data_IF_095130010487
#
_entry.id   IF_095130010487
#
_cell.length_a   1.000
_cell.length_b   1.000
_cell.length_c   1.000
_cell.angle_alpha   90.00
_cell.angle_beta   90.00
_cell.angle_gamma   90.00
#
_symmetry.space_group_name_H-M   'P 1'
#
loop_
_entity.id
_entity.type
_entity.pdbx_description
1 polymer ?
#
# COMPACT_ATOMS: atom_id res chain seq x y z
N UNK A 1 -5.33 18.37 -11.17
CA UNK A 1 -5.43 17.27 -10.33
C UNK A 1 -6.43 16.23 -10.91
N UNK A 2 -6.44 15.30 -11.34
CA UNK A 2 -7.61 14.54 -11.83
C UNK A 2 -8.12 13.82 -10.51
N UNK A 3 -9.61 13.24 -10.90
CA UNK A 3 -10.48 12.37 -9.27
C UNK A 3 -9.81 11.02 -9.10
N UNK A 4 -9.27 10.57 -10.31
CA UNK A 4 -8.57 9.53 -10.11
C UNK A 4 -6.86 9.51 -9.63
N UNK A 5 -5.94 10.48 -9.27
CA UNK A 5 -5.06 10.67 -8.60
C UNK A 5 -5.54 10.79 -7.76
N UNK A 6 -6.45 11.63 -7.17
CA UNK A 6 -6.77 11.47 -5.65
C UNK A 6 -7.35 9.94 -4.87
N UNK A 7 -7.96 9.45 -5.53
CA UNK A 7 -8.27 7.96 -5.31
C UNK A 7 -7.11 7.06 -5.34
N UNK A 8 -6.20 7.69 -6.00
CA UNK A 8 -5.21 6.58 -5.85
C UNK A 8 -4.30 7.19 -4.41
N UNK A 9 -3.93 8.46 -4.40
CA UNK A 9 -3.78 8.57 -3.10
C UNK A 9 -4.07 7.99 -1.72
N UNK A 10 -5.70 8.37 -1.81
CA UNK A 10 -6.07 7.76 -0.81
C UNK A 10 -6.23 5.76 -0.29
N UNK A 11 -6.26 5.25 -1.30
CA UNK A 11 -5.97 3.98 -1.54
C UNK A 11 -4.34 3.54 -0.58
N UNK A 12 -3.88 4.39 -1.41
CA UNK A 12 -2.27 3.77 -1.22
C UNK A 12 -1.90 4.33 0.50
N UNK A 13 -2.82 5.48 0.84
CA UNK A 13 -2.67 5.86 2.27
C UNK A 13 -3.53 5.02 3.67
N UNK A 14 -4.29 4.30 2.67
CA UNK A 14 -5.12 3.21 3.55
C UNK A 14 -4.10 1.93 3.37
N UNK A 15 -3.84 1.74 2.34
CA UNK A 15 -2.76 0.21 2.67
C UNK A 15 -1.70 0.49 3.44
N UNK A 16 -1.07 1.66 3.63
CA UNK A 16 -0.15 2.03 4.45
C UNK A 16 -0.36 2.17 5.75
N UNK A 17 -1.59 2.11 6.18
CA UNK A 17 -2.47 1.80 7.70
C UNK A 17 -2.68 0.36 7.68
N UNK A 18 -2.78 -0.28 7.04
CA UNK A 18 -2.86 -1.68 6.82
C UNK A 18 -1.81 -2.15 7.27
N UNK A 19 -0.73 -1.89 6.65
CA UNK A 19 1.05 -2.74 6.35
C UNK A 19 1.85 -2.50 7.92
N UNK A 20 1.30 -1.12 8.59
CA UNK A 20 1.84 -0.97 10.16
C UNK A 20 1.24 -1.51 10.99
N UNK A 21 -0.87 -1.99 11.16
CA UNK A 21 -1.17 -1.59 12.04
C UNK A 21 -1.60 -2.97 12.07
N UNK A 22 -1.87 -3.94 10.78
CA UNK A 22 -1.68 -5.85 10.91
C UNK A 22 -0.88 -6.11 10.37
N UNK A 23 -1.11 -7.95 10.43
CA UNK A 23 -0.40 -8.85 9.89
C UNK A 23 -0.49 -9.76 8.26
N UNK A 24 -1.76 -8.92 8.10
CA UNK A 24 -2.45 -9.28 6.85
C UNK A 24 -1.78 -9.89 5.65
N UNK A 25 -1.69 -10.20 4.60
CA UNK A 25 -1.02 -10.57 3.60
C UNK A 25 -1.28 -9.31 2.67
N UNK A 26 -0.20 -8.59 1.58
CA UNK A 26 0.20 -7.89 1.06
C UNK A 26 -0.84 -7.77 -0.27
N UNK A 27 -1.16 -9.41 -0.77
CA UNK A 27 -1.85 -9.27 -1.38
C UNK A 27 -3.51 -9.09 -1.07
N UNK A 28 -3.85 -9.11 0.02
CA UNK A 28 -4.87 -9.20 0.98
C UNK A 28 -5.65 -7.65 1.03
N UNK A 29 -4.08 -6.99 1.30
CA UNK A 29 -4.37 -5.74 1.75
C UNK A 29 -4.66 -4.67 0.43
N UNK A 30 -3.89 -5.10 -0.69
CA UNK A 30 -4.21 -5.38 -2.01
C UNK A 30 -5.53 -4.70 -2.39
N UNK A 31 -6.15 -5.85 -2.31
CA UNK A 31 -7.78 -6.27 -2.45
C UNK A 31 -8.45 -5.68 -1.92
N UNK A 32 -8.21 -5.49 -0.87
CA UNK A 32 -8.91 -4.48 0.73
C UNK A 32 -8.87 -3.29 -0.17
N UNK A 33 -7.69 -2.45 -0.05
CA UNK A 33 -7.79 -0.91 -0.83
C UNK A 33 -8.37 -0.88 -2.38
N UNK A 34 -8.59 -1.91 -2.82
CA UNK A 34 -9.68 -2.18 -4.31
C UNK A 34 -8.88 -2.06 -5.13
N UNK A 35 -7.50 -3.04 -5.63
CA UNK A 35 -6.38 -2.83 -6.41
C UNK A 35 -5.96 -4.75 -6.54
N UNK A 36 -7.55 -5.59 -7.13
CA UNK A 36 -7.33 -6.70 -7.11
C UNK A 36 -5.88 -7.79 -7.48
N UNK A 37 -4.84 -6.32 -8.28
CA UNK A 37 -4.19 -6.67 -9.13
C UNK A 37 -2.84 -6.85 -8.06
N UNK A 38 -2.20 -7.47 -7.65
CA UNK A 38 -0.45 -7.75 -6.99
C UNK A 38 0.18 -6.93 -7.44
N UNK A 39 0.67 -7.38 -8.64
CA UNK A 39 2.06 -6.46 -9.25
C UNK A 39 1.77 -5.02 -9.83
N UNK A 40 0.41 -4.91 -9.64
CA UNK A 40 0.09 -3.30 -10.21
C UNK A 40 -0.54 -2.64 -8.92
N UNK A 41 -0.71 -3.24 -7.85
CA UNK A 41 -0.42 -2.50 -6.41
C UNK A 41 0.77 -2.15 -5.76
N UNK A 42 1.56 -3.26 -6.08
CA UNK A 42 3.04 -3.25 -5.47
C UNK A 42 3.73 -2.23 -6.73
N UNK A 43 3.48 -2.00 -8.01
CA UNK A 43 4.09 -0.67 -8.45
C UNK A 43 3.37 0.65 -8.52
N UNK A 44 2.63 0.65 -8.53
CA UNK A 44 1.48 2.01 -7.48
C UNK A 44 1.85 2.18 -6.58
N UNK A 45 2.05 1.16 -5.10
CA UNK A 45 2.40 1.71 -4.04
C UNK A 45 3.96 2.19 -3.91
N UNK A 46 4.91 1.73 -4.47
CA UNK A 46 5.84 1.53 -5.04
C UNK A 46 6.59 3.24 -5.68
N UNK A 47 5.85 3.47 -6.59
CA UNK A 47 5.48 4.79 -7.35
C UNK A 47 5.11 5.80 -6.62
N UNK A 48 4.34 5.75 -5.24
CA UNK A 48 3.79 6.49 -4.39
C UNK A 48 4.57 7.03 -3.30
N UNK A 49 5.13 6.14 -2.52
CA UNK A 49 6.26 6.22 -1.69
C UNK A 49 7.40 5.64 -1.34
N UNK A 50 7.61 4.70 -2.42
CA UNK A 50 9.28 4.83 -3.04
C UNK A 50 9.89 3.40 -2.63
N UNK A 51 9.08 2.62 -1.86
CA UNK A 51 9.83 1.65 -1.15
C UNK A 51 8.30 0.35 -1.52
N UNK A 52 8.41 -1.05 -1.24
CA UNK A 52 7.78 -1.76 -2.01
C UNK A 52 7.18 -1.84 -0.71
N UNK A 53 5.32 -2.47 -0.59
CA UNK A 53 4.40 -3.21 0.69
C UNK A 53 5.30 -3.64 1.21
N UNK A 54 5.82 -4.70 1.70
CA UNK A 54 7.00 -5.70 2.15
C UNK A 54 8.17 -5.08 2.53
N UNK A 55 8.53 -3.88 1.56
CA UNK A 55 9.71 -3.22 2.56
C UNK A 55 9.06 -2.69 3.35
N UNK A 56 8.37 -1.88 3.30
CA UNK A 56 7.13 -0.69 4.38
C UNK A 56 6.76 -0.87 5.43
N UNK A 57 6.50 -2.57 5.42
CA UNK A 57 5.88 -2.67 6.75
C UNK A 57 7.36 -3.71 7.47
N UNK A 58 8.69 -3.57 7.17
CA UNK A 58 9.72 -4.01 7.43
C UNK A 58 10.28 -3.05 8.07
N UNK A 59 10.04 -1.47 7.75
CA UNK A 59 10.52 0.01 8.33
C UNK A 59 9.76 0.17 9.77
N UNK A 60 8.43 0.44 9.15
CA UNK A 60 7.68 0.91 9.96
C UNK A 60 8.11 -0.66 11.45
N UNK A 61 7.92 -1.50 11.53
CA UNK A 61 8.12 -1.80 12.46
C UNK A 61 9.51 -2.63 13.34
N UNK A 62 10.46 -1.98 12.03
CA UNK A 62 11.38 -1.75 12.79
C UNK A 62 11.97 -0.56 13.72
N UNK A 63 11.15 0.17 13.94
CA UNK A 63 10.89 1.54 14.95
C UNK A 63 10.45 1.29 16.08
N UNK A 64 10.11 0.00 16.81
CA UNK A 64 10.28 -0.18 18.26
C UNK A 64 11.08 -1.39 18.93
#
# INVERSE_FOLDING_TARGET
>A
MGISEHIRRMRVKVACDLLRNTEDRVSDIATEVGISDYNYFTKVFKKAIGVTPREYRKLMRKQT
#
